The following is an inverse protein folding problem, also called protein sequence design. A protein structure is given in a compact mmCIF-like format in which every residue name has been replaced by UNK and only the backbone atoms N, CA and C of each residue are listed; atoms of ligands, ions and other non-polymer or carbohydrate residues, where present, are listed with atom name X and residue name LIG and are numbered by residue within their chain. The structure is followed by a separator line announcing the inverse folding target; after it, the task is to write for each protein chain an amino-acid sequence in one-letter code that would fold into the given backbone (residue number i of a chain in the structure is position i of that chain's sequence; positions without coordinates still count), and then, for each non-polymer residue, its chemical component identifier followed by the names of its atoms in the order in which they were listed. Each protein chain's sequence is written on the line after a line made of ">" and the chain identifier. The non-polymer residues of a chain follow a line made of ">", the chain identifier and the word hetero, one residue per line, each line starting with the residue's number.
data_IF_494462492626
#
_entry.id   IF_494462492626
#
_cell.length_a   1.000
_cell.length_b   1.000
_cell.length_c   1.000
_cell.angle_alpha   90.00
_cell.angle_beta   90.00
_cell.angle_gamma   90.00
#
_symmetry.space_group_name_H-M   'P 1'
#
loop_
_entity.id
_entity.type
_entity.pdbx_description
1 polymer ?
#
# COMPACT_ATOMS: atom_id res chain seq x y z
N UNK A 1 -24.63 1.66 32.85
CA UNK A 1 -23.20 1.12 31.84
C UNK A 1 -23.06 1.92 30.72
N UNK A 2 -22.04 2.18 30.27
CA UNK A 2 -21.56 2.89 29.05
C UNK A 2 -21.17 1.91 28.55
N UNK A 3 -21.35 1.69 27.33
CA UNK A 3 -21.14 0.35 26.14
C UNK A 3 -19.56 1.33 25.86
N UNK A 4 -18.03 0.87 26.04
CA UNK A 4 -17.28 1.17 25.62
C UNK A 4 -17.50 0.74 24.43
N UNK A 5 -17.05 1.15 23.17
CA UNK A 5 -17.14 0.30 22.33
C UNK A 5 -16.17 -0.01 21.82
N UNK A 6 -15.33 -1.01 22.00
CA UNK A 6 -13.89 -1.57 22.14
C UNK A 6 -12.98 -1.00 20.52
N UNK A 7 -12.84 0.03 20.36
CA UNK A 7 -12.14 0.26 19.20
C UNK A 7 -10.85 -1.07 18.85
N UNK A 8 -11.20 -2.07 18.64
CA UNK A 8 -10.29 -2.90 18.52
C UNK A 8 -9.61 -2.26 16.84
N UNK A 9 -8.35 -2.27 16.86
CA UNK A 9 -7.64 -2.32 15.76
C UNK A 9 -7.24 -3.78 15.35
N UNK A 10 -7.60 -4.03 13.98
CA UNK A 10 -7.32 -5.56 13.74
C UNK A 10 -6.46 -5.67 12.90
N UNK A 11 -5.10 -6.70 12.97
CA UNK A 11 -4.38 -6.83 11.98
C UNK A 11 -4.65 -7.45 10.58
N UNK A 12 -4.52 -6.56 9.82
CA UNK A 12 -4.58 -6.96 8.19
C UNK A 12 -3.29 -7.77 7.48
N UNK A 13 -3.62 -8.63 6.85
CA UNK A 13 -2.74 -8.64 5.76
C UNK A 13 -2.37 -8.13 4.17
N UNK A 14 -1.82 -7.03 3.46
CA UNK A 14 -1.87 -6.75 2.27
C UNK A 14 -0.85 -7.34 1.48
N UNK A 15 -1.55 -8.29 0.33
CA UNK A 15 -0.68 -9.09 -1.11
C UNK A 15 -0.78 -8.45 -2.56
N UNK A 16 0.24 -8.17 -3.04
CA UNK A 16 -0.01 -7.34 -3.78
C UNK A 16 1.00 -7.55 -4.88
N UNK A 17 0.95 -7.61 -6.48
CA UNK A 17 1.70 -8.04 -7.58
C UNK A 17 1.87 -5.91 -8.33
N UNK A 18 3.69 -5.79 -8.33
CA UNK A 18 4.07 -4.72 -8.99
C UNK A 18 5.21 -5.14 -10.09
N UNK A 19 4.81 -4.93 -11.10
CA UNK A 19 5.95 -4.33 -12.29
C UNK A 19 6.53 -2.97 -12.42
N UNK A 20 7.58 -2.85 -12.83
CA UNK A 20 8.79 -1.48 -12.62
C UNK A 20 9.49 -2.22 -14.20
N UNK A 21 8.62 -0.95 -15.48
CA UNK A 21 8.97 -1.26 -16.39
C UNK A 21 10.58 -0.26 -16.72
N UNK A 22 11.45 -0.63 -17.24
CA UNK A 22 12.21 -0.22 -18.15
C UNK A 22 13.67 0.47 -16.64
N UNK A 23 14.64 0.90 -17.33
CA UNK A 23 15.80 1.80 -15.97
C UNK A 23 15.44 2.71 -15.64
N UNK A 24 14.54 2.53 -14.51
CA UNK A 24 13.81 3.92 -13.32
C UNK A 24 15.19 4.23 -12.38
N UNK A 25 15.59 5.70 -12.62
CA UNK A 25 16.06 6.02 -11.33
C UNK A 25 15.40 6.03 -9.97
N UNK A 26 16.17 5.15 -8.96
CA UNK A 26 15.89 4.61 -8.31
C UNK A 26 14.03 4.87 -7.42
N UNK A 27 13.11 3.61 -8.50
CA UNK A 27 11.64 3.66 -7.99
C UNK A 27 11.58 3.68 -6.92
N UNK A 28 10.51 4.22 -6.37
CA UNK A 28 10.05 3.50 -5.01
C UNK A 28 8.65 3.39 -4.92
N UNK A 29 7.65 2.26 -4.20
CA UNK A 29 6.38 2.50 -4.35
C UNK A 29 6.38 2.55 -2.56
N UNK A 30 5.09 3.41 -2.23
CA UNK A 30 4.79 3.86 -0.72
C UNK A 30 3.45 2.89 -0.92
N UNK A 31 2.87 2.27 -0.19
CA UNK A 31 1.59 2.28 0.18
C UNK A 31 1.04 2.39 1.63
N UNK A 32 0.39 2.88 1.65
CA UNK A 32 -0.50 3.29 2.83
C UNK A 32 -2.18 3.11 2.95
N UNK A 33 -2.62 3.70 4.59
CA UNK A 33 -4.25 3.24 4.33
C UNK A 33 -4.40 5.12 4.75
N UNK A 34 -5.78 5.25 4.60
CA UNK A 34 -6.67 6.16 5.02
C UNK A 34 -7.79 6.12 5.89
N UNK A 35 -8.44 6.83 6.81
CA UNK A 35 -9.40 7.18 7.21
C UNK A 35 -10.12 8.45 7.39
N UNK A 36 -11.15 9.25 6.84
CA UNK A 36 -11.12 10.77 6.64
C UNK A 36 -9.73 11.34 6.67
N UNK A 37 -9.40 12.30 7.15
CA UNK A 37 -8.27 12.52 7.47
C UNK A 37 -7.18 12.31 7.82
N UNK A 38 -7.38 10.92 8.37
CA UNK A 38 -5.73 9.92 9.03
C UNK A 38 -5.10 9.29 8.31
N UNK A 39 -4.12 9.31 7.67
CA UNK A 39 -3.50 9.03 6.88
C UNK A 39 -2.14 8.22 7.62
N UNK A 40 -2.09 6.55 6.99
CA UNK A 40 -0.75 6.21 7.80
C UNK A 40 0.11 5.12 6.55
N UNK A 41 1.46 5.30 6.67
CA UNK A 41 2.41 4.48 5.87
C UNK A 41 2.13 3.11 6.29
N UNK A 42 1.93 1.76 5.15
CA UNK A 42 2.17 0.69 5.63
C UNK A 42 3.45 0.32 5.40
N UNK A 43 3.95 0.23 4.13
CA UNK A 43 5.40 0.22 3.56
C UNK A 43 6.05 0.92 2.29
N UNK A 44 6.91 0.85 2.53
CA UNK A 44 8.30 1.70 1.70
C UNK A 44 8.92 0.43 0.48
N UNK A 45 8.71 0.32 -0.29
CA UNK A 45 9.47 -0.60 -1.35
C UNK A 45 11.00 0.20 -1.88
N UNK A 46 12.01 -0.05 -1.59
CA UNK A 46 13.00 0.08 -1.94
C UNK A 46 14.26 -0.36 -1.49
N UNK A 47 15.32 -0.40 -2.74
CA UNK A 47 14.82 -0.18 -4.28
C UNK A 47 14.27 -1.64 -4.95
N UNK A 48 13.51 -1.01 -6.18
CA UNK A 48 12.55 -1.90 -6.67
C UNK A 48 13.23 -2.89 -8.02
N UNK A 49 13.41 -4.28 -7.85
CA UNK A 49 13.68 -4.83 -8.65
C UNK A 49 12.90 -4.27 -10.27
N UNK A 50 13.49 -4.59 -11.51
CA UNK A 50 12.92 -4.23 -12.90
C UNK A 50 12.75 -5.49 -13.55
N UNK A 51 11.64 -4.98 -14.55
CA UNK A 51 11.42 -5.99 -15.97
C UNK A 51 10.96 -7.21 -15.86
N UNK A 52 10.79 -7.22 -14.56
CA UNK A 52 9.86 -8.61 -13.66
C UNK A 52 8.08 -8.89 -12.97
N UNK A 53 7.42 -9.13 -12.73
CA UNK A 53 6.61 -9.50 -11.68
C UNK A 53 7.32 -9.59 -10.35
N UNK A 54 6.87 -8.97 -9.39
CA UNK A 54 6.89 -9.16 -8.41
C UNK A 54 5.69 -9.07 -7.43
N UNK A 55 6.13 -10.00 -6.74
CA UNK A 55 5.01 -10.35 -5.00
C UNK A 55 5.30 -9.09 -3.91
N UNK A 56 4.34 -8.85 -3.18
CA UNK A 56 5.11 -7.61 -1.79
C UNK A 56 3.64 -8.32 -0.81
N UNK A 57 4.14 -8.65 0.58
CA UNK A 57 3.43 -9.14 1.35
C UNK A 57 3.74 -8.29 2.51
N UNK A 58 2.60 -8.03 3.30
CA UNK A 58 2.87 -6.89 4.95
C UNK A 58 1.87 -6.93 5.19
N UNK A 59 1.95 -6.72 6.74
CA UNK A 59 0.79 -7.10 7.83
C UNK A 59 0.82 -5.34 8.34
N UNK A 60 -0.29 -4.54 8.23
CA UNK A 60 -0.39 -3.58 9.03
C UNK A 60 -1.87 -3.55 10.00
N UNK A 61 -2.02 -2.60 11.39
CA UNK A 61 -3.01 -2.13 12.13
C UNK A 61 -3.73 -1.60 11.21
N UNK A 62 -5.17 -2.31 10.62
CA UNK A 62 -6.32 -1.49 10.20
C UNK A 62 -7.02 -0.84 11.76
N UNK A 63 -7.11 0.77 10.53
CA UNK A 63 -7.88 1.31 11.78
C UNK A 63 -9.39 0.60 11.77
N UNK A 64 -9.68 1.01 13.71
CA UNK A 64 -10.61 1.07 13.56
C UNK A 64 -12.34 1.50 13.53
N UNK A 65 -11.92 2.52 12.58
CA UNK A 65 -13.41 2.63 11.56
C UNK A 65 -13.67 1.63 10.51
N UNK A 66 -15.07 1.44 10.58
CA UNK A 66 -15.73 0.48 9.65
C UNK A 66 -15.12 1.18 7.45
N UNK A 67 -14.60 1.52 7.49
CA UNK A 67 -14.21 1.95 6.34
C UNK A 67 -12.67 2.96 6.71
N UNK A 68 -11.51 2.28 5.35
CA UNK A 68 -10.37 2.92 5.04
C UNK A 68 -10.00 2.25 3.68
N UNK A 69 -9.44 3.38 2.87
CA UNK A 69 -9.02 2.98 1.41
C UNK A 69 -7.50 2.86 1.73
N UNK A 70 -7.00 2.12 0.42
CA UNK A 70 -6.00 1.32 0.98
C UNK A 70 -5.22 2.55 -0.35
N UNK A 71 -4.17 3.04 -0.34
CA UNK A 71 -3.58 3.59 -1.24
C UNK A 71 -2.19 3.68 -1.64
N UNK A 72 -1.83 3.76 -2.81
CA UNK A 72 -0.29 3.67 -2.99
C UNK A 72 0.51 4.71 -3.91
N UNK A 73 1.57 4.86 -4.29
CA UNK A 73 2.13 5.94 -4.87
C UNK A 73 3.62 5.41 -5.11
N UNK A 74 4.17 5.62 -6.99
CA UNK A 74 4.89 5.39 -7.26
C UNK A 74 6.21 6.40 -7.65
N UNK A 75 7.50 6.93 -7.12
CA UNK A 75 8.25 7.81 -7.13
C UNK A 75 9.35 7.37 -8.09
N UNK A 76 9.74 7.89 -8.92
CA UNK A 76 11.39 8.00 -9.94
C UNK A 76 11.67 9.25 -9.65
N UNK A 77 13.01 9.32 -9.19
CA UNK A 77 13.76 10.34 -8.75
C UNK A 77 14.62 10.27 -10.25
N UNK A 78 14.39 11.01 -11.22
CA UNK A 78 14.56 11.17 -12.23
C UNK A 78 13.68 11.56 -13.48
N UNK A 79 12.93 11.60 -13.22
CA UNK A 79 11.63 11.77 -14.53
C UNK A 79 11.11 13.31 -14.04
N UNK A 80 11.43 14.06 -14.75
CA UNK A 80 10.80 15.82 -14.51
C UNK A 80 9.70 16.11 -15.22
N UNK A 81 9.11 14.74 -15.89
CA UNK A 81 8.16 14.71 -16.61
C UNK A 81 6.85 14.44 -15.86
N UNK A 82 5.68 15.72 -15.72
CA UNK A 82 4.81 15.73 -15.08
C UNK A 82 3.72 13.96 -15.08
N UNK A 83 3.14 13.49 -14.24
CA UNK A 83 2.22 12.36 -14.03
C UNK A 83 1.84 11.67 -15.17
N UNK A 84 2.93 10.73 -15.49
CA UNK A 84 2.47 9.94 -16.47
C UNK A 84 2.15 8.53 -15.55
N UNK A 85 0.35 7.82 -16.18
CA UNK A 85 -0.20 6.66 -15.88
C UNK A 85 1.01 5.25 -14.94
N UNK A 86 0.59 5.39 -13.47
CA UNK A 86 0.53 4.13 -12.90
C UNK A 86 0.42 3.22 -14.10
N UNK A 87 1.40 2.86 -13.88
CA UNK A 87 1.39 1.00 -14.97
C UNK A 87 0.55 -0.19 -14.42
N UNK A 88 -0.58 -0.57 -14.92
CA UNK A 88 -1.41 -1.56 -13.99
C UNK A 88 -0.84 -2.44 -13.06
N UNK A 89 -1.20 -2.28 -11.80
CA UNK A 89 -0.83 -3.13 -10.58
C UNK A 89 -1.82 -3.66 -10.08
N UNK A 90 -2.33 -4.83 -10.10
CA UNK A 90 -2.83 -5.44 -9.37
C UNK A 90 -3.27 -5.68 -8.15
N UNK A 91 -3.50 -4.50 -7.24
CA UNK A 91 -3.58 -4.89 -5.36
C UNK A 91 -4.85 -6.02 -5.32
N UNK A 92 -4.62 -7.33 -5.40
CA UNK A 92 -5.83 -8.17 -4.97
C UNK A 92 -5.21 -8.08 -3.47
N UNK A 93 -6.66 -7.59 -2.94
CA UNK A 93 -6.82 -7.76 -1.54
C UNK A 93 -7.39 -9.48 -0.68
N UNK A 94 -6.65 -9.77 -0.29
CA UNK A 94 -7.00 -11.40 0.60
C UNK A 94 -6.67 -10.62 2.11
N UNK A 95 -7.88 -9.94 2.64
CA UNK A 95 -8.37 -9.87 4.00
C UNK A 95 -8.32 -11.34 4.69
N UNK A 96 -7.48 -12.09 5.10
CA UNK A 96 -7.36 -13.15 5.82
C UNK A 96 -7.25 -12.42 7.11
N UNK A 97 -8.26 -12.92 8.23
CA UNK A 97 -8.23 -12.65 9.39
C UNK A 97 -7.30 -13.36 9.98
N UNK A 98 -6.01 -12.33 10.33
CA UNK A 98 -5.34 -13.37 10.90
C UNK A 98 -5.55 -13.81 12.97
N UNK A 99 -6.11 -15.03 12.59
CA UNK A 99 -6.94 -15.82 13.86
C UNK A 99 -5.82 -15.42 15.16
#
# INVERSE_FOLDING_TARGET
>A
VTDVKQNTSTTQCLDFYYYIPGASNNPKIQVGWRSGENTQQIIELTPLPENKWHNSRTSFMAPSSSSYEIFDFMTDQGRNDSFHEIFDFALVFDFNDIK
#
